data_IF_499351181295
#
_entry.id   IF_499351181295
#
_cell.length_a   1.000
_cell.length_b   1.000
_cell.length_c   1.000
_cell.angle_alpha   90.00
_cell.angle_beta   90.00
_cell.angle_gamma   90.00
#
_symmetry.space_group_name_H-M   'P 1'
#
loop_
_entity.id
_entity.type
_entity.pdbx_description
1 polymer ?
#
# COMPACT_ATOMS: atom_id res chain seq x y z
N UNK A 1 3.21 13.71 -5.92
CA UNK A 1 2.67 13.61 -4.16
C UNK A 1 4.14 13.47 -3.75
N UNK A 2 3.55 12.21 -3.44
CA UNK A 2 4.62 11.40 -2.41
C UNK A 2 6.47 11.76 -2.74
N UNK A 3 7.04 11.50 -3.93
CA UNK A 3 8.31 12.53 -3.96
C UNK A 3 8.36 14.00 -3.36
N UNK A 4 7.35 14.42 -3.88
CA UNK A 4 7.17 16.12 -3.63
C UNK A 4 7.20 16.26 -2.12
N UNK A 5 6.44 15.41 -1.30
CA UNK A 5 6.19 15.44 0.45
C UNK A 5 7.67 14.68 0.81
N UNK A 6 8.36 13.79 0.51
CA UNK A 6 9.65 13.79 0.80
C UNK A 6 10.43 14.49 0.81
N UNK A 7 10.82 15.31 -0.64
CA UNK A 7 11.20 16.24 -0.71
C UNK A 7 11.20 17.28 0.67
N UNK A 8 9.88 17.59 0.55
CA UNK A 8 9.62 19.02 1.38
C UNK A 8 10.19 18.86 3.03
N UNK A 9 10.34 17.65 3.26
CA UNK A 9 10.53 16.89 4.40
C UNK A 9 11.93 16.87 4.60
N UNK A 10 12.50 16.73 3.49
CA UNK A 10 14.03 16.82 3.87
C UNK A 10 14.51 18.18 3.53
N UNK A 11 13.60 18.88 2.59
CA UNK A 11 14.54 20.37 2.84
C UNK A 11 14.23 21.27 4.06
N UNK A 12 13.34 21.34 4.44
CA UNK A 12 12.74 21.30 5.60
C UNK A 12 13.78 21.16 7.60
N UNK A 13 14.20 20.13 6.82
CA UNK A 13 15.35 19.71 8.08
C UNK A 13 17.10 19.85 7.49
N UNK A 14 17.10 19.36 6.61
CA UNK A 14 18.39 19.60 5.69
C UNK A 14 18.85 20.51 4.73
N UNK A 15 18.31 21.67 4.74
CA UNK A 15 18.46 22.47 3.35
C UNK A 15 18.17 22.13 2.14
N UNK A 16 18.16 22.67 1.21
CA UNK A 16 17.87 22.38 -0.27
C UNK A 16 19.48 21.90 -0.93
N UNK A 17 20.31 21.96 0.00
CA UNK A 17 21.56 21.58 -0.71
C UNK A 17 21.68 19.91 -0.93
N UNK A 18 22.46 19.18 -1.64
CA UNK A 18 22.41 18.07 -1.70
C UNK A 18 23.89 17.45 -0.61
N UNK A 19 23.42 16.55 0.15
CA UNK A 19 24.23 15.72 1.09
C UNK A 19 25.77 15.61 0.38
N UNK A 20 26.60 16.02 0.77
CA UNK A 20 28.22 15.99 0.13
C UNK A 20 28.56 14.16 -0.15
N UNK A 21 27.87 13.55 0.39
CA UNK A 21 28.12 12.10 0.07
C UNK A 21 27.27 11.06 0.65
N UNK A 22 26.80 9.96 0.12
CA UNK A 22 26.12 9.11 0.74
C UNK A 22 26.79 8.73 2.46
N UNK A 23 28.18 8.47 2.72
CA UNK A 23 28.43 8.41 3.99
C UNK A 23 27.98 9.27 5.09
N UNK A 24 28.49 10.38 4.60
CA UNK A 24 27.80 11.58 5.86
C UNK A 24 26.18 11.16 5.85
N UNK A 25 25.72 10.91 5.06
CA UNK A 25 24.10 11.51 4.82
C UNK A 25 23.79 10.59 5.93
N UNK A 26 24.06 9.01 5.17
CA UNK A 26 23.75 7.59 6.29
C UNK A 26 24.00 7.89 7.80
N UNK A 27 25.70 8.84 8.29
CA UNK A 27 25.68 9.34 9.02
C UNK A 27 24.50 10.03 10.05
N UNK A 28 24.52 11.05 9.27
CA UNK A 28 23.53 12.38 10.16
C UNK A 28 22.20 12.09 9.92
N UNK A 29 21.58 10.71 8.87
CA UNK A 29 20.18 10.37 9.53
C UNK A 29 20.14 9.55 10.51
N UNK A 30 21.14 8.73 10.76
CA UNK A 30 21.25 7.73 11.92
C UNK A 30 21.77 8.51 13.33
N UNK A 31 22.59 8.78 13.11
CA UNK A 31 23.06 9.61 14.90
C UNK A 31 22.92 11.06 14.65
N UNK A 32 21.94 11.95 13.88
CA UNK A 32 21.01 12.81 14.59
C UNK A 32 19.89 13.14 14.66
N UNK A 33 19.65 14.11 15.86
CA UNK A 33 18.16 14.38 15.99
C UNK A 33 17.35 14.76 14.80
N UNK A 34 17.80 15.37 14.07
CA UNK A 34 16.94 15.97 12.63
C UNK A 34 16.72 14.43 11.89
N UNK A 35 18.13 13.85 11.73
CA UNK A 35 18.07 12.55 11.02
C UNK A 35 16.59 11.84 11.82
N UNK A 36 16.82 11.32 12.75
CA UNK A 36 15.55 10.40 13.45
C UNK A 36 14.11 11.19 13.37
N UNK A 37 13.98 12.80 13.28
CA UNK A 37 12.79 13.47 12.58
C UNK A 37 12.85 13.07 11.14
N UNK A 38 13.74 13.61 10.52
CA UNK A 38 13.31 12.88 9.25
C UNK A 38 12.84 11.75 9.01
N UNK A 39 13.12 10.57 9.63
CA UNK A 39 12.57 9.18 9.67
C UNK A 39 11.76 9.06 10.10
N UNK A 40 11.09 9.63 11.41
CA UNK A 40 10.02 9.43 12.07
C UNK A 40 8.95 10.31 11.66
N UNK A 41 8.82 11.19 10.74
CA UNK A 41 8.00 12.20 9.98
C UNK A 41 7.85 11.65 8.35
N UNK A 42 9.03 11.06 7.42
CA UNK A 42 8.99 10.21 6.63
C UNK A 42 8.14 9.07 6.18
N UNK A 43 8.45 8.21 7.50
CA UNK A 43 7.23 7.05 7.97
C UNK A 43 6.04 7.67 8.40
N UNK A 44 5.91 8.27 9.14
CA UNK A 44 4.17 8.67 9.12
C UNK A 44 3.77 9.61 7.71
N UNK A 45 4.42 9.98 7.25
CA UNK A 45 3.53 10.68 5.68
C UNK A 45 3.82 9.22 4.59
N UNK A 46 4.19 8.56 5.16
CA UNK A 46 4.27 7.04 4.19
C UNK A 46 3.24 6.22 4.35
N UNK A 47 3.15 5.94 6.21
CA UNK A 47 1.75 5.67 6.39
C UNK A 47 0.42 5.77 6.10
N UNK A 48 0.75 7.32 5.73
CA UNK A 48 -0.94 7.93 5.05
C UNK A 48 -0.99 7.98 3.77
N UNK A 49 -0.23 7.91 3.14
CA UNK A 49 -0.40 7.38 1.92
C UNK A 49 -0.48 5.80 1.76
N UNK A 50 -0.16 4.93 1.92
CA UNK A 50 0.00 3.62 2.55
C UNK A 50 -1.67 3.57 2.68
N UNK A 51 -2.43 4.13 3.47
CA UNK A 51 -3.95 3.63 3.99
C UNK A 51 -4.48 4.36 2.81
N UNK A 52 -3.99 5.26 2.64
CA UNK A 52 -5.13 5.68 0.96
C UNK A 52 -5.21 4.57 0.13
N UNK A 53 -4.14 3.91 0.05
CA UNK A 53 -3.73 3.42 -1.32
C UNK A 53 -4.40 1.71 -1.01
N UNK A 54 -4.26 1.45 0.52
CA UNK A 54 -4.95 -0.19 0.74
C UNK A 54 -6.70 0.55 0.56
N UNK A 55 -7.04 1.45 1.24
CA UNK A 55 -8.40 1.95 1.20
C UNK A 55 -8.81 1.74 0.03
N UNK A 56 -7.76 2.28 -1.34
CA UNK A 56 -8.71 2.65 -2.92
C UNK A 56 -8.76 1.48 -3.14
N UNK A 57 -7.18 0.39 -3.35
CA UNK A 57 -6.56 -0.61 -4.16
C UNK A 57 -6.61 -2.13 -3.59
N UNK A 58 -7.21 -2.39 -2.52
CA UNK A 58 -7.39 -3.73 -1.72
C UNK A 58 -8.31 -4.41 -2.81
N UNK A 59 -8.68 -4.42 -2.81
CA UNK A 59 -10.59 -4.77 -3.80
C UNK A 59 -10.17 -4.37 -4.99
N UNK A 60 -10.25 -3.06 -4.70
CA UNK A 60 -10.50 -2.63 -6.72
C UNK A 60 -9.68 -3.59 -7.75
N UNK A 61 -8.85 -3.57 -7.65
CA UNK A 61 -7.69 -4.95 -8.97
C UNK A 61 -8.47 -5.94 -9.24
N UNK A 62 -8.72 -6.53 -7.86
CA UNK A 62 -9.28 -8.34 -8.23
C UNK A 62 -10.49 -7.78 -8.33
N UNK A 63 -11.36 -7.20 -8.12
CA UNK A 63 -12.49 -6.60 -8.40
C UNK A 63 -12.89 -6.22 -9.74
N UNK A 64 -12.53 -6.14 -10.30
CA UNK A 64 -12.02 -5.28 -12.10
C UNK A 64 -11.49 -6.16 -12.91
N UNK A 65 -10.31 -6.76 -12.46
CA UNK A 65 -9.93 -8.44 -13.10
C UNK A 65 -11.37 -9.40 -12.83
N UNK A 66 -12.36 -9.90 -12.26
CA UNK A 66 -13.16 -10.95 -11.55
C UNK A 66 -14.71 -10.26 -12.46
N UNK A 67 -14.72 -9.11 -12.62
CA UNK A 67 -16.24 -8.10 -12.93
C UNK A 67 -16.05 -7.26 -13.88
N UNK A 68 -16.99 -7.18 -14.76
CA UNK A 68 -17.30 -6.24 -15.37
C UNK A 68 -17.81 -5.10 -14.81
N UNK A 69 -16.89 -4.09 -13.88
CA UNK A 69 -17.37 -2.80 -13.32
C UNK A 69 -16.48 -1.84 -13.48
N UNK A 70 -16.69 -0.61 -13.26
CA UNK A 70 -15.97 0.62 -13.68
C UNK A 70 -15.19 1.07 -12.39
N UNK A 71 -14.54 1.66 -12.73
CA UNK A 71 -13.12 2.07 -11.47
C UNK A 71 -13.52 2.81 -10.74
N UNK A 72 -14.81 3.35 -10.63
CA UNK A 72 -15.17 4.52 -9.53
C UNK A 72 -15.78 3.40 -9.01
N UNK A 73 -16.63 2.48 -9.43
CA UNK A 73 -17.48 1.69 -8.43
C UNK A 73 -16.52 0.55 -7.49
N UNK A 74 -15.31 0.27 -8.14
CA UNK A 74 -14.67 -0.83 -7.53
C UNK A 74 -13.16 -0.22 -6.55
N UNK A 75 -13.19 0.94 -6.70
CA UNK A 75 -12.81 1.83 -5.41
C UNK A 75 -13.70 2.57 -4.35
N UNK A 76 -15.03 2.68 -5.06
CA UNK A 76 -16.13 2.41 -4.11
C UNK A 76 -16.04 1.18 -2.93
N UNK A 77 -16.22 -0.15 -3.54
CA UNK A 77 -16.35 -1.23 -3.29
C UNK A 77 -15.04 -1.37 -1.92
N UNK A 78 -13.60 -1.04 -2.18
CA UNK A 78 -12.60 -0.88 -1.51
C UNK A 78 -12.23 -0.43 -0.29
N UNK A 79 -13.12 0.95 -0.92
CA UNK A 79 -13.14 1.71 0.65
C UNK A 79 -14.02 1.17 1.69
N UNK A 80 -15.44 1.08 0.93
CA UNK A 80 -16.65 0.71 1.95
C UNK A 80 -15.69 -1.10 2.59
N UNK A 81 -14.74 -1.81 1.88
CA UNK A 81 -14.58 -2.88 2.90
C UNK A 81 -13.53 -2.40 3.41
N UNK A 82 -13.10 -1.57 3.84
CA UNK A 82 -12.16 -1.28 4.46
C UNK A 82 -12.89 -0.42 5.90
N UNK A 83 -13.47 0.01 5.75
CA UNK A 83 -14.36 1.11 6.11
C UNK A 83 -15.32 -0.02 7.44
N UNK A 84 -16.11 -1.28 6.99
CA UNK A 84 -16.57 -2.34 7.44
C UNK A 84 -15.81 -3.30 8.39
N UNK A 85 -14.61 -3.09 8.08
CA UNK A 85 -13.69 -4.01 8.39
C UNK A 85 -12.40 -3.64 8.78
N UNK A 86 -12.33 -2.74 9.81
CA UNK A 86 -10.78 -1.97 9.41
C UNK A 86 -9.88 -2.65 10.93
N UNK A 87 -10.19 -3.24 11.33
CA UNK A 87 -9.10 -4.31 12.29
C UNK A 87 -8.41 -5.65 11.20
N UNK A 88 -8.99 -5.97 10.67
CA UNK A 88 -8.99 -6.84 9.64
C UNK A 88 -7.97 -6.28 8.16
N UNK A 89 -8.15 -5.62 7.78
CA UNK A 89 -7.43 -4.24 6.81
C UNK A 89 -6.28 -3.95 7.25
N UNK A 90 -6.45 -3.77 8.26
CA UNK A 90 -5.59 -3.20 9.20
C UNK A 90 -4.29 -3.68 9.51
N UNK A 91 -4.70 -5.76 9.73
CA UNK A 91 -3.72 -6.47 10.00
C UNK A 91 -3.42 -7.06 8.85
N UNK A 92 -3.87 -6.75 7.80
CA UNK A 92 -3.92 -7.11 6.44
C UNK A 92 -2.57 -6.53 5.41
N UNK A 93 -2.99 -4.80 5.71
CA UNK A 93 -2.02 -4.17 5.22
C UNK A 93 -0.44 -4.13 6.20
N UNK A 94 -0.60 -4.09 7.19
CA UNK A 94 0.70 -5.03 8.07
C UNK A 94 1.56 -5.96 7.63
N UNK A 95 0.71 -7.18 7.30
CA UNK A 95 1.22 -8.39 6.42
C UNK A 95 2.16 -8.11 5.14
N UNK A 96 1.19 -7.54 4.49
CA UNK A 96 1.47 -6.98 3.11
C UNK A 96 2.83 -6.28 3.57
N UNK A 97 2.74 -5.16 4.08
CA UNK A 97 4.11 -3.65 4.83
C UNK A 97 5.55 -5.21 5.12
N UNK A 98 5.09 -6.09 6.58
CA UNK A 98 6.28 -7.02 6.92
C UNK A 98 6.58 -7.89 5.54
N UNK A 99 6.10 -8.34 4.60
CA UNK A 99 6.15 -9.17 3.93
C UNK A 99 7.26 -8.30 2.62
N UNK A 100 6.70 -7.13 2.85
CA UNK A 100 7.21 -6.14 1.47
C UNK A 100 8.78 -5.87 1.89
N UNK A 101 8.61 -5.54 3.51
CA UNK A 101 9.94 -5.17 4.15
C UNK A 101 10.86 -6.40 4.00
N UNK A 102 10.68 -7.63 4.42
CA UNK A 102 11.48 -8.74 4.17
C UNK A 102 11.88 -9.59 3.03
N UNK A 103 11.09 -9.29 2.27
CA UNK A 103 11.54 -9.73 0.61
C UNK A 103 12.54 -8.44 -0.19
N UNK A 104 12.45 -7.59 0.52
CA UNK A 104 13.62 -6.09 0.35
C UNK A 104 15.07 -6.58 0.59
N UNK A 105 15.16 -7.13 1.84
CA UNK A 105 16.39 -7.34 2.50
C UNK A 105 17.24 -7.97 1.29
N UNK A 106 16.82 -9.43 0.53
CA UNK A 106 17.76 -10.01 -0.21
C UNK A 106 17.78 -9.19 -2.16
N UNK A 107 18.25 -7.37 -1.53
CA UNK A 107 18.62 -6.93 -2.49
C UNK A 107 17.21 -6.73 -3.23
N UNK A 108 15.94 -6.58 -2.79
CA UNK A 108 14.76 -6.88 -3.66
C UNK A 108 14.38 -7.98 -4.70
N UNK A 109 15.39 -8.99 -4.39
CA UNK A 109 15.27 -10.81 -5.11
C UNK A 109 14.04 -11.25 -4.94
N UNK A 110 13.82 -11.14 -3.66
CA UNK A 110 12.80 -11.51 -2.42
C UNK A 110 11.23 -11.41 -2.77
N UNK A 111 10.94 -10.03 -3.07
CA UNK A 111 10.00 -9.96 -4.11
C UNK A 111 9.47 -10.70 -5.47
N UNK A 112 9.83 -11.30 -6.11
CA UNK A 112 10.24 -12.25 -7.01
C UNK A 112 9.10 -13.57 -6.36
N UNK A 113 8.81 -13.49 -4.98
CA UNK A 113 8.43 -14.68 -4.19
C UNK A 113 7.02 -14.21 -3.65
N UNK A 114 7.59 -12.97 -2.74
CA UNK A 114 6.78 -12.17 -2.27
C UNK A 114 5.31 -11.86 -3.16
N UNK A 115 5.73 -11.22 -4.10
CA UNK A 115 4.22 -10.26 -4.93
C UNK A 115 3.71 -11.62 -5.41
N UNK A 116 3.89 -12.59 -5.98
CA UNK A 116 2.95 -13.75 -6.32
C UNK A 116 2.01 -14.45 -5.01
N UNK A 117 2.69 -14.36 -3.90
CA UNK A 117 1.99 -14.54 -3.02
C UNK A 117 0.86 -13.62 -2.32
N UNK A 118 1.66 -12.35 -2.15
CA UNK A 118 0.76 -11.66 -2.03
C UNK A 118 -0.20 -11.14 -2.72
N UNK A 119 -0.39 -11.68 -4.11
CA UNK A 119 -1.90 -11.18 -5.26
C UNK A 119 -2.44 -12.79 -4.91
N UNK A 120 -1.80 -13.23 -5.31
CA UNK A 120 -2.39 -14.92 -4.46
C UNK A 120 -3.55 -14.65 -3.57
N UNK A 121 -3.21 -14.42 -2.23
CA UNK A 121 -3.87 -14.31 -1.24
C UNK A 121 -4.37 -13.07 -0.99
N UNK A 122 -4.29 -11.96 -1.47
CA UNK A 122 -5.45 -10.91 -1.83
C UNK A 122 -6.29 -11.18 -2.96
N UNK A 123 -6.56 -12.08 -3.52
CA UNK A 123 -7.52 -12.62 -4.42
C UNK A 123 -8.39 -13.39 -3.36
N UNK A 124 -8.11 -14.39 -2.21
CA UNK A 124 -8.57 -15.06 -1.35
C UNK A 124 -9.04 -14.02 -0.63
N UNK A 125 -8.87 -13.08 -0.09
CA UNK A 125 -9.19 -11.87 0.64
C UNK A 125 -10.28 -11.00 0.26
N UNK A 126 -9.97 -11.18 -0.91
CA UNK A 126 -11.34 -10.51 -1.57
C UNK A 126 -12.73 -11.26 -1.93
N UNK A 127 -12.70 -12.52 -2.73
CA UNK A 127 -13.59 -13.57 -2.53
C UNK A 127 -14.51 -14.03 -1.04
N UNK A 128 -13.54 -13.80 0.43
CA UNK A 128 -14.48 -13.56 1.60
C UNK A 128 -14.75 -12.68 2.07
N UNK A 129 -14.15 -11.19 1.20
CA UNK A 129 -14.80 -9.93 1.67
C UNK A 129 -15.78 -9.71 0.64
N UNK A 130 -16.14 -9.93 -0.34
CA UNK A 130 -17.01 -9.40 -1.36
C UNK A 130 -18.15 -10.24 -1.92
N UNK A 131 -19.17 -10.57 -1.93
CA UNK A 131 -20.61 -11.36 -1.73
C UNK A 131 -20.13 -11.94 -3.18
N UNK A 132 -20.42 -13.09 -3.47
CA UNK A 132 -20.47 -13.98 -4.78
C UNK A 132 -21.81 -13.31 -5.68
N UNK A 133 -21.15 -12.87 -6.86
CA UNK A 133 -22.42 -12.61 -7.98
C UNK A 133 -23.07 -13.80 -7.79
N UNK A 134 -24.79 -12.90 -7.55
CA UNK A 134 -26.35 -14.05 -7.65
C UNK A 134 -26.31 -14.29 -9.45
N UNK A 135 -25.94 -14.99 -9.86
CA UNK A 135 -26.25 -15.27 -11.48
C UNK A 135 -27.36 -15.66 -11.53
N UNK A 136 -28.72 -14.87 -11.32
CA UNK A 136 -29.97 -15.26 -11.93
C UNK A 136 -30.16 -15.89 -13.10
N UNK A 137 -30.17 -17.04 -13.40
CA UNK A 137 -30.80 -17.24 -14.90
C UNK A 137 -31.30 -16.32 -15.68
N UNK A 138 -31.40 -15.42 -16.40
CA UNK A 138 -32.19 -14.76 -17.50
C UNK A 138 -32.74 -15.88 -17.90
N UNK A 139 -34.85 -15.70 -17.06
CA UNK A 139 -35.75 -16.55 -17.84
C UNK A 139 -35.98 -15.47 -18.88
N UNK A 140 -35.69 -16.69 -20.09
CA UNK A 140 -36.29 -15.59 -21.31
C UNK A 140 -37.63 -16.46 -21.42
N UNK A 141 -38.54 -15.12 -21.96
CA UNK A 141 -39.91 -15.31 -22.21
C UNK A 141 -40.09 -16.56 -22.93
N UNK A 142 -40.89 -17.39 -23.08
CA UNK A 142 -41.64 -17.98 -24.28
C UNK A 142 -42.37 -17.84 -24.86
#
# INVERSE_FOLDING_TARGET
LWLFTAQSIYTSLFGAEPPASVGTFLRDVLTTGKGWTLILLGNAAGLVFAVVVLATTVIAFPLLLDRDVGAVSAIETSARAVIVNPLQMALWGLTVAVLLVIGSIPLFAGLAVVMPVLGHATWHLYRKVVEPQDIRPIRRPM
#
